data_IF_747381366359
#
_entry.id   IF_747381366359
#
_cell.length_a   1.000
_cell.length_b   1.000
_cell.length_c   1.000
_cell.angle_alpha   90.00
_cell.angle_beta   90.00
_cell.angle_gamma   90.00
#
_symmetry.space_group_name_H-M   'P 1'
#
loop_
_entity.id
_entity.type
_entity.pdbx_description
1 polymer ?
#
# COMPACT_ATOMS: atom_id res chain seq x y z
N UNK A 1 -10.67 16.35 14.43
CA UNK A 1 -10.95 15.42 12.86
C UNK A 1 -10.76 16.79 11.70
N UNK A 2 -9.89 16.31 10.68
CA UNK A 2 -9.08 17.46 9.92
C UNK A 2 -9.87 16.41 8.70
N UNK A 3 -10.82 17.18 7.90
CA UNK A 3 -11.54 17.22 6.27
C UNK A 3 -10.63 18.35 5.83
N UNK A 4 -9.54 18.05 5.00
CA UNK A 4 -9.04 19.03 4.37
C UNK A 4 -8.67 18.10 3.06
N UNK A 5 -8.92 19.17 1.73
CA UNK A 5 -8.98 18.75 0.35
C UNK A 5 -7.54 18.45 -0.17
N UNK A 6 -6.49 19.14 0.14
CA UNK A 6 -5.22 19.10 -0.17
C UNK A 6 -4.13 19.05 0.96
N UNK A 7 -3.08 18.47 1.22
CA UNK A 7 -1.85 18.51 2.46
C UNK A 7 -0.71 18.38 1.62
N UNK A 8 -0.12 19.03 1.80
CA UNK A 8 1.36 19.17 1.26
C UNK A 8 2.12 18.04 2.47
N UNK A 9 2.24 17.76 3.47
CA UNK A 9 2.85 16.77 4.54
C UNK A 9 2.39 17.29 5.60
N UNK A 10 2.00 15.79 6.69
CA UNK A 10 2.06 15.75 7.74
C UNK A 10 2.62 14.54 8.50
N UNK A 11 2.94 15.09 9.54
CA UNK A 11 3.39 14.02 10.40
C UNK A 11 2.85 14.34 11.97
N UNK A 12 2.26 12.86 12.35
CA UNK A 12 1.27 12.41 13.44
C UNK A 12 -0.10 11.15 12.84
N UNK A 13 -1.19 11.66 13.26
CA UNK A 13 -1.91 11.25 13.01
C UNK A 13 -3.60 11.61 12.05
N UNK A 14 -3.74 11.02 11.53
CA UNK A 14 -5.26 11.40 10.97
C UNK A 14 -5.83 10.79 10.58
N UNK A 15 -7.35 11.08 10.29
CA UNK A 15 -8.37 10.13 10.47
C UNK A 15 -8.98 10.52 8.58
N UNK A 16 -9.08 11.30 7.62
CA UNK A 16 -9.97 11.75 6.43
C UNK A 16 -8.75 13.13 5.97
N UNK A 17 -8.43 12.18 4.73
CA UNK A 17 -8.06 13.32 3.85
C UNK A 17 -7.96 13.44 2.25
N UNK A 18 -8.76 14.08 1.38
CA UNK A 18 -8.63 13.62 -0.13
C UNK A 18 -7.47 13.26 -0.67
N UNK A 19 -6.64 14.60 -0.75
CA UNK A 19 -5.07 14.74 -1.17
C UNK A 19 -4.43 14.55 -0.37
N UNK A 20 -3.19 14.13 -0.35
CA UNK A 20 -2.10 14.05 0.54
C UNK A 20 -0.39 13.85 -0.62
N UNK A 21 0.17 14.92 -0.19
CA UNK A 21 1.54 14.77 -0.44
C UNK A 21 2.40 13.59 0.63
N UNK A 22 3.19 14.01 1.33
CA UNK A 22 3.71 12.79 2.62
C UNK A 22 2.85 12.98 3.46
N UNK A 23 3.48 11.31 4.17
CA UNK A 23 2.82 11.50 5.43
C UNK A 23 3.93 10.88 6.45
N UNK A 24 3.98 10.93 7.49
CA UNK A 24 4.76 10.55 8.33
C UNK A 24 4.05 9.78 9.56
N UNK A 25 3.69 8.92 9.73
CA UNK A 25 2.83 8.35 11.13
C UNK A 25 1.51 7.63 10.32
N UNK A 26 0.54 8.02 11.25
CA UNK A 26 -0.32 7.17 10.70
C UNK A 26 -1.81 7.56 10.34
N UNK A 27 -2.32 7.12 9.53
CA UNK A 27 -3.37 7.51 8.76
C UNK A 27 -4.45 6.26 8.34
N UNK A 28 -6.48 6.93 8.82
CA UNK A 28 -6.74 6.12 8.45
C UNK A 28 -7.36 5.98 7.22
N UNK A 29 -7.91 6.77 6.46
CA UNK A 29 -8.48 6.89 5.51
C UNK A 29 -8.10 8.21 4.07
N UNK A 30 -7.62 7.65 3.16
CA UNK A 30 -7.13 8.65 1.98
C UNK A 30 -7.35 8.29 0.35
N UNK A 31 -7.82 9.37 0.04
CA UNK A 31 -8.44 8.93 -1.57
C UNK A 31 -6.77 8.93 -2.32
N UNK A 32 -5.84 9.59 -2.33
CA UNK A 32 -4.83 9.85 -3.15
C UNK A 32 -3.19 10.51 -2.48
N UNK A 33 -2.48 9.33 -2.50
CA UNK A 33 -1.19 9.88 -1.23
C UNK A 33 0.10 9.45 -2.56
N UNK A 34 1.03 10.48 -2.27
CA UNK A 34 2.21 10.77 -3.06
C UNK A 34 3.22 9.72 -2.21
N UNK A 35 3.43 9.62 -1.47
CA UNK A 35 4.55 9.34 -0.32
C UNK A 35 3.93 9.02 0.89
N UNK A 36 4.35 7.90 2.04
CA UNK A 36 3.50 7.50 3.06
C UNK A 36 5.07 6.81 3.63
N UNK A 37 5.65 6.89 5.51
CA UNK A 37 6.38 6.07 5.82
C UNK A 37 5.39 6.09 7.34
N UNK A 38 5.02 4.97 7.61
CA UNK A 38 4.49 4.39 8.79
C UNK A 38 3.40 3.46 8.50
N UNK A 39 2.20 3.67 9.09
CA UNK A 39 1.02 2.93 9.17
C UNK A 39 -0.17 3.28 7.97
N UNK A 40 -0.92 2.74 7.49
CA UNK A 40 -1.97 3.11 7.04
C UNK A 40 -3.02 2.11 7.07
N UNK A 41 -4.39 2.54 7.03
CA UNK A 41 -5.15 0.98 6.91
C UNK A 41 -6.10 1.76 5.60
N UNK A 42 -6.73 2.21 5.06
CA UNK A 42 -7.21 2.21 3.84
C UNK A 42 -6.80 3.29 2.78
N UNK A 43 -6.67 2.98 1.96
CA UNK A 43 -6.28 4.02 0.79
C UNK A 43 -7.09 3.59 -0.80
N UNK A 44 -7.28 4.37 -1.60
CA UNK A 44 -7.60 3.93 -2.81
C UNK A 44 -6.26 4.20 -3.87
N UNK A 45 -5.57 4.94 -3.86
CA UNK A 45 -4.34 5.06 -4.72
C UNK A 45 -2.46 5.71 -3.90
N UNK A 46 -2.29 5.02 -4.11
CA UNK A 46 -0.52 4.98 -3.50
C UNK A 46 0.28 5.27 -4.17
N UNK A 47 1.58 6.39 -4.68
CA UNK A 47 2.61 5.78 -5.24
C UNK A 47 4.05 4.79 -4.78
N UNK A 48 4.28 5.26 -3.33
CA UNK A 48 5.32 5.07 -2.62
C UNK A 48 4.76 5.07 -0.98
N UNK A 49 5.03 3.43 -0.62
CA UNK A 49 4.64 3.02 0.97
C UNK A 49 6.41 2.70 0.91
N UNK A 50 6.52 3.25 2.48
CA UNK A 50 7.35 2.36 3.79
C UNK A 50 6.91 2.17 4.77
N UNK A 51 6.74 0.82 4.95
CA UNK A 51 6.07 0.68 6.70
C UNK A 51 4.84 -0.49 6.53
N UNK A 52 3.49 -0.28 6.83
CA UNK A 52 2.77 -0.97 7.02
C UNK A 52 1.37 -0.85 6.26
N UNK A 53 0.63 -1.38 5.75
CA UNK A 53 -0.86 -1.06 5.09
C UNK A 53 -1.47 -2.38 5.22
N UNK A 54 -3.08 -2.09 5.62
CA UNK A 54 -3.86 -2.92 5.56
C UNK A 54 -4.74 -3.11 4.33
N UNK A 55 -5.30 -1.97 3.60
CA UNK A 55 -6.15 -2.04 2.75
C UNK A 55 -5.70 -1.41 1.52
N UNK A 56 -5.83 -1.41 0.33
CA UNK A 56 -5.91 -0.61 -0.60
C UNK A 56 -5.95 -1.07 -2.17
N UNK A 57 -6.27 -0.26 -3.13
CA UNK A 57 -6.41 -0.24 -4.55
C UNK A 57 -5.77 -0.51 -5.29
N UNK A 58 -4.90 0.77 -5.62
CA UNK A 58 -4.00 0.85 -6.40
C UNK A 58 -2.32 1.17 -5.72
N UNK A 59 -1.58 0.54 -6.12
CA UNK A 59 -0.21 0.78 -5.82
C UNK A 59 1.08 0.65 -6.47
N UNK A 60 1.80 1.35 -6.92
CA UNK A 60 2.78 1.63 -7.36
C UNK A 60 4.50 1.44 -6.66
N UNK A 61 4.65 1.32 -5.62
CA UNK A 61 5.68 0.62 -5.08
C UNK A 61 5.29 0.66 -3.27
N UNK A 62 6.33 -0.82 -2.76
CA UNK A 62 6.14 -0.93 -1.21
C UNK A 62 7.25 -1.63 -0.97
N UNK A 63 7.84 -1.02 0.20
CA UNK A 63 8.58 -1.52 0.99
C UNK A 63 8.06 -2.06 2.41
N UNK A 64 7.99 -3.30 2.58
CA UNK A 64 7.25 -3.37 4.14
C UNK A 64 6.02 -4.37 4.17
N UNK A 65 5.07 -4.05 4.75
CA UNK A 65 4.47 -5.16 4.95
C UNK A 65 2.76 -4.51 4.50
N UNK A 66 1.81 -5.67 3.80
CA UNK A 66 0.96 -5.44 3.41
C UNK A 66 -0.57 -6.52 3.15
N UNK A 67 -1.35 -6.57 3.60
CA UNK A 67 -2.23 -7.57 4.01
C UNK A 67 -3.30 -7.42 2.66
N UNK A 68 -3.95 -6.17 2.47
CA UNK A 68 -4.76 -6.61 0.95
C UNK A 68 -4.33 -5.57 0.21
N UNK A 69 -4.87 -5.79 -1.52
CA UNK A 69 -4.63 -4.91 -2.59
C UNK A 69 -5.24 -5.34 -3.80
N UNK A 70 -5.82 -4.83 -4.50
CA UNK A 70 -6.44 -5.33 -5.97
C UNK A 70 -5.31 -5.04 -6.75
N UNK A 71 -4.47 -3.71 -6.61
CA UNK A 71 -3.19 -3.88 -8.34
C UNK A 71 -2.26 -3.72 -7.21
N UNK A 72 -0.79 -3.55 -7.65
CA UNK A 72 0.56 -3.53 -7.73
C UNK A 72 1.32 -3.79 -8.52
N UNK A 73 2.06 -2.81 -8.87
CA UNK A 73 3.52 -2.68 -9.81
C UNK A 73 4.88 -3.94 -9.18
N UNK A 74 5.29 -2.80 -7.62
CA UNK A 74 6.21 -3.60 -7.54
C UNK A 74 6.35 -3.69 -5.45
N UNK A 75 6.45 -4.53 -5.22
CA UNK A 75 6.94 -5.02 -4.09
C UNK A 75 7.70 -5.54 -3.44
N UNK A 76 8.63 -5.14 -1.82
CA UNK A 76 9.50 -5.16 -1.45
C UNK A 76 9.16 -5.86 -0.17
N UNK A 77 9.31 -7.13 0.49
CA UNK A 77 8.65 -7.47 1.51
C UNK A 77 7.20 -8.02 1.33
N UNK A 78 6.43 -8.50 2.65
CA UNK A 78 5.37 -9.85 2.68
C UNK A 78 4.27 -8.98 2.32
N UNK A 79 3.66 -9.91 1.47
CA UNK A 79 2.30 -9.68 1.17
C UNK A 79 0.95 -11.06 1.75
N UNK A 80 0.00 -10.38 2.30
CA UNK A 80 -0.84 -11.70 2.25
C UNK A 80 -1.51 -11.47 1.48
N UNK A 81 -2.67 -11.20 0.66
CA UNK A 81 -3.57 -11.08 -0.58
C UNK A 81 -3.56 -10.09 -1.83
N UNK A 82 -3.49 -10.62 -2.61
CA UNK A 82 -3.77 -9.39 -3.73
C UNK A 82 -4.01 -10.08 -5.33
N UNK A 83 -4.61 -9.35 -5.91
CA UNK A 83 -5.44 -9.62 -6.97
C UNK A 83 -4.28 -9.81 -8.55
N UNK A 84 -3.61 -8.64 -8.31
CA UNK A 84 -2.78 -8.33 -9.43
C UNK A 84 -1.15 -7.95 -9.06
N UNK A 85 -0.35 -8.64 -9.20
CA UNK A 85 1.15 -8.00 -8.71
C UNK A 85 2.20 -8.26 -10.17
N UNK A 86 2.71 -7.23 -10.66
CA UNK A 86 3.89 -7.07 -11.53
C UNK A 86 4.96 -7.69 -11.03
N UNK A 87 5.50 -7.54 -9.99
CA UNK A 87 6.70 -7.80 -9.56
C UNK A 87 6.52 -8.00 -8.03
N UNK A 88 7.20 -9.12 -7.37
CA UNK A 88 7.49 -9.26 -6.14
C UNK A 88 8.91 -9.77 -5.74
N UNK A 89 9.92 -9.02 -4.84
CA UNK A 89 10.54 -9.26 -4.01
C UNK A 89 10.40 -9.50 -2.73
N UNK A 90 10.49 -10.97 -1.94
CA UNK A 90 10.06 -10.94 -0.94
C UNK A 90 8.86 -12.22 -0.23
N UNK A 91 7.92 -12.40 0.34
CA UNK A 91 7.53 -13.55 0.67
C UNK A 91 5.79 -13.10 0.99
N UNK A 92 5.02 -14.31 -0.17
CA UNK A 92 3.74 -13.50 -0.75
C UNK A 92 2.40 -15.21 -0.04
N UNK A 93 1.73 -14.58 0.08
CA UNK A 93 0.63 -16.35 0.52
C UNK A 93 -0.65 -16.27 -0.55
N UNK A 94 -1.39 -15.43 -0.20
CA UNK A 94 -2.02 -15.55 -2.03
C UNK A 94 -1.93 -14.42 -2.58
N UNK A 95 -2.40 -14.86 -4.33
CA UNK A 95 -2.08 -13.97 -5.26
C UNK A 95 -3.10 -14.65 -6.79
N UNK A 96 -3.80 -13.70 -7.10
CA UNK A 96 -4.46 -14.27 -8.52
C UNK A 96 -3.47 -14.49 -9.55
N UNK A 97 -3.12 -12.81 -9.90
CA UNK A 97 -2.12 -13.04 -11.31
C UNK A 97 -0.93 -12.34 -11.03
N UNK A 98 0.27 -12.92 -10.61
CA UNK A 98 1.76 -12.39 -11.02
C UNK A 98 2.38 -12.83 -11.97
N UNK A 99 3.33 -11.77 -12.79
CA UNK A 99 4.32 -11.74 -13.24
C UNK A 99 5.86 -12.38 -13.22
N UNK A 100 6.15 -11.95 -12.44
CA UNK A 100 7.49 -12.01 -11.33
C UNK A 100 7.93 -12.10 -10.29
N UNK A 101 8.46 -13.33 -9.40
CA UNK A 101 8.43 -13.68 -8.45
C UNK A 101 9.77 -13.84 -7.99
N UNK A 102 10.57 -13.20 -7.08
CA UNK A 102 11.87 -13.30 -6.48
C UNK A 102 11.12 -13.62 -4.75
N UNK A 103 11.15 -14.96 -4.59
CA UNK A 103 10.99 -15.20 -3.01
C UNK A 103 10.03 -16.61 -2.79
N UNK A 104 9.41 -16.39 -1.46
CA UNK A 104 8.33 -17.66 -1.45
C UNK A 104 7.00 -16.95 -1.95
N UNK A 105 5.87 -18.49 -2.21
CA UNK A 105 4.44 -17.79 -2.65
C UNK A 105 4.06 -19.33 -2.10
N UNK A 106 3.38 -19.11 -1.11
CA UNK A 106 2.12 -20.03 -0.90
C UNK A 106 1.64 -21.03 -1.51
N UNK A 107 0.18 -19.71 -2.15
CA UNK A 107 -0.64 -20.33 -3.35
C UNK A 107 -0.97 -19.11 -4.30
N UNK A 108 -0.98 -19.59 -5.84
CA UNK A 108 -0.92 -18.77 -6.69
C UNK A 108 -2.57 -19.49 -7.46
N UNK A 109 -3.37 -18.66 -7.67
CA UNK A 109 -4.79 -18.95 -8.51
C UNK A 109 -5.18 -18.15 -10.03
N UNK A 110 -4.75 -18.34 -11.04
CA UNK A 110 -4.32 -18.14 -12.16
C UNK A 110 -5.78 -17.92 -12.89
#
# INVERSE_FOLDING_TARGET
MVISHQIGCITGHMVISHQIGCITGHMVISHQIRCITGHMVISHQIRCITGHMVVSHQIRCITGQMVVSHQIRCITGQMVVSHQIRCITGQMVVSHQIRCITGHMVVSSN
#
